data_IF_310799958408
#
_entry.id   IF_310799958408
#
_cell.length_a   1.000
_cell.length_b   1.000
_cell.length_c   1.000
_cell.angle_alpha   90.00
_cell.angle_beta   90.00
_cell.angle_gamma   90.00
#
_symmetry.space_group_name_H-M   'P 1'
#
loop_
_entity.id
_entity.type
_entity.pdbx_description
1 polymer ?
#
# COMPACT_ATOMS: atom_id res chain seq x y z
N UNK A 1 -55.04 -23.27 -22.79
CA UNK A 1 -54.06 -24.78 -23.36
C UNK A 1 -52.73 -24.35 -23.80
N UNK A 2 -51.73 -25.20 -23.84
CA UNK A 2 -50.18 -25.20 -23.88
C UNK A 2 -49.87 -24.12 -22.89
N UNK A 3 -48.95 -23.81 -21.68
CA UNK A 3 -48.03 -25.12 -21.00
C UNK A 3 -46.79 -24.95 -22.51
N UNK A 4 -45.51 -24.87 -21.61
CA UNK A 4 -44.57 -24.81 -22.24
C UNK A 4 -43.82 -24.04 -23.66
N UNK A 5 -43.41 -22.73 -23.45
CA UNK A 5 -42.09 -21.98 -23.57
C UNK A 5 -41.66 -21.99 -22.54
N UNK A 6 -40.44 -22.64 -21.78
CA UNK A 6 -39.44 -22.95 -22.29
C UNK A 6 -38.44 -22.25 -21.85
N UNK A 7 -37.85 -22.21 -20.30
CA UNK A 7 -36.69 -23.03 -19.75
C UNK A 7 -35.79 -22.57 -20.51
N UNK A 8 -35.69 -21.06 -21.37
CA UNK A 8 -34.20 -20.40 -21.94
C UNK A 8 -33.95 -18.94 -21.46
N UNK A 9 -34.66 -18.57 -20.22
CA UNK A 9 -34.21 -17.60 -19.50
C UNK A 9 -33.11 -17.59 -18.38
N UNK A 10 -32.66 -19.14 -18.13
CA UNK A 10 -31.71 -19.60 -17.50
C UNK A 10 -30.46 -19.29 -17.94
N UNK A 11 -30.43 -19.21 -19.28
CA UNK A 11 -29.25 -19.83 -19.80
C UNK A 11 -28.66 -18.38 -20.60
N UNK A 12 -28.64 -17.54 -20.73
CA UNK A 12 -27.52 -16.30 -20.69
C UNK A 12 -26.70 -15.28 -20.12
N UNK A 13 -25.98 -15.32 -19.83
CA UNK A 13 -25.19 -14.06 -18.60
C UNK A 13 -24.83 -14.79 -17.65
N UNK A 14 -23.84 -15.72 -17.22
CA UNK A 14 -23.00 -16.69 -17.12
C UNK A 14 -21.78 -16.01 -18.35
N UNK A 15 -22.03 -14.45 -17.94
CA UNK A 15 -20.53 -13.83 -18.23
C UNK A 15 -19.44 -14.10 -16.90
N UNK A 16 -18.78 -15.12 -17.32
CA UNK A 16 -17.44 -14.95 -16.14
C UNK A 16 -16.81 -14.31 -16.80
N UNK A 17 -16.92 -12.74 -16.05
CA UNK A 17 -15.39 -11.95 -15.73
C UNK A 17 -14.39 -12.96 -15.19
N UNK A 18 -13.65 -13.63 -15.77
CA UNK A 18 -12.47 -13.97 -15.79
C UNK A 18 -11.77 -12.46 -15.92
N UNK A 19 -11.53 -11.69 -15.47
CA UNK A 19 -10.51 -10.40 -15.24
C UNK A 19 -9.36 -11.47 -15.81
N UNK A 20 -8.88 -11.74 -16.42
CA UNK A 20 -7.45 -11.78 -17.32
C UNK A 20 -6.27 -9.96 -16.91
N UNK A 21 -6.87 -9.41 -16.08
CA UNK A 21 -5.76 -8.41 -15.64
C UNK A 21 -4.35 -8.68 -14.85
N UNK A 22 -3.34 -7.99 -15.04
CA UNK A 22 -2.08 -8.22 -14.34
C UNK A 22 -2.77 -7.91 -12.58
N UNK A 23 -1.97 -9.40 -11.57
CA UNK A 23 -2.17 -9.23 -10.45
C UNK A 23 -2.18 -7.72 -9.82
N UNK A 24 -2.54 -7.37 -9.22
CA UNK A 24 -3.03 -6.30 -8.47
C UNK A 24 -1.45 -5.93 -7.65
N UNK A 25 -1.26 -7.41 -7.04
CA UNK A 25 -0.27 -7.26 -6.34
C UNK A 25 0.50 -8.14 -6.12
N UNK A 26 2.00 -8.67 -6.65
CA UNK A 26 2.84 -9.64 -6.61
C UNK A 26 4.20 -9.68 -5.73
N UNK A 27 4.21 -10.02 -4.72
CA UNK A 27 4.93 -9.85 -3.61
C UNK A 27 5.10 -10.59 -2.56
N UNK A 28 5.67 -9.46 -1.10
CA UNK A 28 6.11 -10.19 -0.09
C UNK A 28 5.23 -8.68 1.01
N UNK A 29 4.69 -9.13 1.87
CA UNK A 29 4.67 -7.92 3.00
C UNK A 29 4.82 -8.41 4.39
N UNK A 30 5.02 -7.55 5.08
CA UNK A 30 5.59 -7.36 6.42
C UNK A 30 4.81 -6.06 6.98
N UNK A 31 3.65 -6.09 7.78
CA UNK A 31 3.23 -5.04 8.66
C UNK A 31 2.72 -5.52 10.02
N UNK A 32 3.19 -4.71 10.68
CA UNK A 32 2.51 -4.32 12.13
C UNK A 32 2.44 -3.25 12.87
N UNK A 33 2.38 -2.65 14.13
CA UNK A 33 2.70 -1.71 14.85
C UNK A 33 3.75 -0.92 15.10
N UNK A 34 4.83 -1.19 14.67
CA UNK A 34 6.16 -1.15 14.82
C UNK A 34 6.98 -1.00 13.08
N UNK A 35 6.14 -1.51 11.96
CA UNK A 35 7.08 -1.40 10.48
C UNK A 35 5.93 -1.97 9.60
N UNK A 36 6.12 -1.29 8.18
CA UNK A 36 5.90 -1.74 6.58
C UNK A 36 6.34 -2.15 5.87
N UNK A 37 6.95 -3.11 5.74
CA UNK A 37 7.76 -3.74 4.72
C UNK A 37 7.52 -4.63 3.97
N UNK A 38 7.20 -4.07 2.33
CA UNK A 38 6.48 -4.37 0.99
C UNK A 38 8.23 -4.65 0.22
N UNK A 39 7.76 -6.19 -0.73
CA UNK A 39 8.60 -6.20 -2.13
C UNK A 39 7.69 -6.50 -3.02
N UNK A 40 7.97 -6.12 -4.18
CA UNK A 40 6.95 -6.23 -5.13
C UNK A 40 7.68 -6.43 -6.34
N UNK A 41 7.08 -7.49 -7.40
CA UNK A 41 7.29 -7.14 -9.33
C UNK A 41 6.35 -6.58 -9.65
N UNK A 42 5.04 -6.88 -9.25
CA UNK A 42 3.86 -5.33 -9.25
C UNK A 42 3.51 -5.51 -8.37
N UNK A 43 3.26 -4.23 -8.11
CA UNK A 43 1.95 -3.31 -7.04
C UNK A 43 1.17 -2.74 -8.05
N UNK A 44 -0.42 -2.50 -7.99
CA UNK A 44 -1.31 -1.83 -8.87
C UNK A 44 -2.24 -1.27 -7.69
N UNK A 45 -2.29 -0.50 -6.58
CA UNK A 45 -3.74 -0.04 -5.75
C UNK A 45 -2.95 0.59 -4.40
N UNK A 46 -3.55 0.10 -3.65
CA UNK A 46 -3.16 1.00 -2.28
C UNK A 46 -3.35 0.09 -1.40
N UNK A 47 -1.91 0.22 -0.36
CA UNK A 47 -1.59 -0.85 0.99
C UNK A 47 -1.18 0.46 2.16
N UNK A 48 -2.08 0.49 3.56
CA UNK A 48 -1.92 1.31 4.47
C UNK A 48 -1.56 0.14 5.26
N UNK A 49 -0.83 0.68 6.66
CA UNK A 49 0.03 0.11 7.74
C UNK A 49 -0.44 1.24 9.63
N UNK A 50 -1.23 0.93 10.06
CA UNK A 50 -1.22 2.01 11.75
C UNK A 50 0.16 2.31 11.87
N UNK A 51 1.08 2.70 12.57
CA UNK A 51 2.20 2.60 12.83
C UNK A 51 2.14 3.15 14.95
N UNK A 52 2.48 2.72 15.91
CA UNK A 52 2.50 3.08 17.22
C UNK A 52 4.30 4.45 17.19
N UNK A 53 3.81 5.71 17.19
CA UNK A 53 4.75 6.39 17.42
C UNK A 53 5.27 6.98 18.94
N UNK A 54 5.84 7.19 19.18
CA UNK A 54 6.57 8.12 20.33
C UNK A 54 7.13 9.20 20.34
N UNK A 55 6.67 10.76 20.70
CA UNK A 55 7.57 11.58 20.91
C UNK A 55 9.13 11.69 20.76
N UNK A 56 9.68 11.83 19.53
CA UNK A 56 11.11 11.23 19.63
C UNK A 56 12.11 10.29 18.58
N UNK A 57 10.75 8.88 18.75
CA UNK A 57 10.81 8.05 18.08
C UNK A 57 11.60 8.47 16.44
N UNK A 58 12.34 7.69 15.54
CA UNK A 58 13.19 7.67 14.53
C UNK A 58 12.14 6.93 13.47
N UNK A 59 11.57 7.22 12.23
CA UNK A 59 10.93 6.78 11.53
C UNK A 59 12.09 6.30 10.34
N UNK A 60 12.24 5.28 10.32
CA UNK A 60 13.13 4.82 9.07
C UNK A 60 12.66 4.51 7.64
N UNK A 61 12.49 5.68 6.36
CA UNK A 61 11.82 4.96 5.24
C UNK A 61 12.87 4.97 4.75
N UNK A 62 12.45 4.26 3.32
CA UNK A 62 13.28 3.80 1.93
C UNK A 62 12.11 3.26 0.97
N UNK A 63 12.20 4.21 0.07
CA UNK A 63 11.23 3.56 -1.58
C UNK A 63 12.05 3.71 -2.75
N UNK A 64 11.57 2.48 -3.21
CA UNK A 64 12.82 2.09 -4.21
C UNK A 64 11.59 1.41 -5.08
N UNK A 65 11.62 2.67 -6.46
CA UNK A 65 10.87 2.09 -7.49
C UNK A 65 11.72 1.82 -8.80
N UNK A 66 12.18 0.92 -8.92
CA UNK A 66 12.84 0.30 -9.95
C UNK A 66 12.44 -0.26 -11.31
N UNK A 67 11.21 0.52 -11.60
CA UNK A 67 10.60 0.13 -13.30
C UNK A 67 9.67 1.53 -13.36
N UNK A 68 9.15 1.44 -14.72
CA UNK A 68 8.47 2.69 -15.14
C UNK A 68 7.09 2.99 -14.49
N UNK A 69 6.67 2.03 -13.53
CA UNK A 69 5.26 2.48 -13.07
C UNK A 69 5.78 4.08 -11.62
N UNK A 70 4.34 4.11 -11.17
CA UNK A 70 4.61 5.34 -10.23
C UNK A 70 4.66 5.05 -8.35
N UNK A 71 4.97 5.12 -8.01
CA UNK A 71 4.93 5.13 -6.16
C UNK A 71 5.05 6.19 -5.63
N UNK A 72 3.61 6.19 -4.68
CA UNK A 72 3.18 7.45 -4.17
C UNK A 72 3.05 6.56 -2.82
N UNK A 73 4.02 7.63 -1.46
CA UNK A 73 3.81 7.22 -0.13
C UNK A 73 3.39 8.67 0.59
N UNK A 74 2.35 8.04 1.99
CA UNK A 74 2.29 9.14 2.83
C UNK A 74 2.39 8.73 4.18
N UNK A 75 3.10 9.34 5.25
CA UNK A 75 3.02 9.35 6.92
C UNK A 75 2.07 10.55 7.42
N UNK A 76 0.91 10.22 7.98
CA UNK A 76 -0.53 10.93 8.74
C UNK A 76 -0.66 10.62 10.27
N UNK A 77 -0.52 11.47 10.86
CA UNK A 77 -1.25 11.03 12.11
C UNK A 77 -2.48 11.55 12.24
N UNK A 78 -3.21 10.50 12.43
CA UNK A 78 -4.68 10.35 12.17
C UNK A 78 -5.31 11.09 10.93
N UNK A 79 -6.30 11.92 11.08
CA UNK A 79 -6.29 13.10 9.87
C UNK A 79 -6.09 14.71 9.60
N UNK A 80 -4.91 14.48 10.56
CA UNK A 80 -4.02 15.97 10.21
C UNK A 80 -3.60 15.74 8.83
N UNK A 81 -2.86 17.20 8.31
CA UNK A 81 -2.00 17.57 7.02
C UNK A 81 -0.93 15.91 7.39
N UNK A 82 -0.48 15.68 5.94
CA UNK A 82 0.78 14.18 6.24
C UNK A 82 1.93 14.95 6.62
N UNK A 83 2.42 14.44 7.76
CA UNK A 83 3.69 14.66 7.74
C UNK A 83 5.04 14.31 7.01
N UNK A 84 4.83 13.45 6.06
CA UNK A 84 5.54 13.07 5.00
C UNK A 84 4.75 12.49 3.85
N UNK A 85 4.95 13.52 2.86
CA UNK A 85 4.65 12.96 1.01
C UNK A 85 5.98 12.90 0.15
N UNK A 86 5.39 12.08 -0.91
CA UNK A 86 6.39 11.64 -1.73
C UNK A 86 5.75 11.04 -2.95
N UNK A 87 6.03 11.73 -4.01
CA UNK A 87 5.09 11.58 -5.63
C UNK A 87 6.14 11.03 -6.58
N UNK A 88 6.31 9.69 -6.95
CA UNK A 88 7.11 9.26 -8.29
C UNK A 88 8.83 9.25 -7.98
N UNK A 89 9.26 9.71 -6.39
CA UNK A 89 10.83 9.45 -6.22
C UNK A 89 11.04 8.44 -5.47
N UNK A 90 12.26 7.46 -6.01
CA UNK A 90 13.07 6.80 -5.17
C UNK A 90 13.49 7.45 -4.02
N UNK A 91 13.71 7.22 -2.93
CA UNK A 91 14.59 7.31 -1.36
C UNK A 91 14.98 5.75 -1.02
N UNK A 92 16.83 6.29 -1.16
CA UNK A 92 17.72 5.51 -0.68
C UNK A 92 17.62 4.75 0.35
N UNK A 93 17.52 6.18 1.49
CA UNK A 93 17.26 5.97 2.82
C UNK A 93 17.09 7.59 3.00
N UNK A 94 15.76 7.65 4.26
CA UNK A 94 16.07 8.56 4.99
C UNK A 94 15.20 8.45 6.07
N UNK A 95 15.14 9.62 7.55
CA UNK A 95 14.55 8.98 8.64
C UNK A 95 13.74 10.80 9.24
N UNK A 96 12.60 10.47 9.21
CA UNK A 96 11.97 10.98 9.85
C UNK A 96 11.25 10.78 11.35
N UNK A 97 11.69 12.38 12.28
CA UNK A 97 11.86 12.43 13.86
C UNK A 97 9.87 12.67 13.83
N UNK A 98 9.69 11.91 15.18
CA UNK A 98 8.28 11.76 15.67
C UNK A 98 8.35 13.00 16.53
N UNK A 99 7.54 14.18 15.98
CA UNK A 99 7.29 15.37 16.81
C UNK A 99 6.53 14.72 17.98
N UNK A 100 5.19 14.14 17.83
CA UNK A 100 4.21 13.55 18.71
C UNK A 100 3.77 12.41 18.79
N UNK A 101 3.94 11.68 19.98
CA UNK A 101 3.31 10.54 19.99
C UNK A 101 1.45 10.50 19.81
N UNK A 102 1.64 8.88 19.03
CA UNK A 102 0.52 8.94 18.25
C UNK A 102 0.10 7.66 17.70
N UNK A 103 -0.93 7.42 16.88
CA UNK A 103 -0.81 6.39 15.55
C UNK A 103 -0.67 6.97 14.64
N UNK A 104 0.00 6.69 13.81
CA UNK A 104 0.33 7.37 12.46
C UNK A 104 -0.03 6.16 11.37
N UNK A 105 -0.74 6.67 10.11
CA UNK A 105 -0.89 5.97 9.14
C UNK A 105 -0.37 5.84 7.94
N UNK A 106 0.79 5.00 7.67
CA UNK A 106 1.88 5.20 6.64
C UNK A 106 0.65 4.41 5.31
N UNK A 107 0.25 5.10 4.35
CA UNK A 107 -0.35 4.92 3.11
C UNK A 107 0.69 4.66 1.66
N UNK A 108 0.58 3.70 0.82
CA UNK A 108 1.56 4.11 -0.27
C UNK A 108 0.47 3.36 -1.60
N UNK A 109 0.64 4.06 -2.40
CA UNK A 109 -0.03 3.48 -3.76
C UNK A 109 1.08 3.36 -4.70
N UNK A 110 1.00 2.40 -5.32
CA UNK A 110 1.28 1.96 -6.52
C UNK A 110 0.45 1.64 -8.05
N UNK A 111 1.17 2.45 -9.16
CA UNK A 111 0.52 1.82 -10.12
C UNK A 111 1.48 1.43 -11.49
N UNK A 112 1.65 0.06 -11.77
CA UNK A 112 2.51 -0.44 -12.18
C UNK A 112 4.38 -0.53 -11.60
N UNK A 113 4.24 -0.41 -10.07
CA UNK A 113 5.11 0.13 -9.60
C UNK A 113 6.29 -1.21 -9.57
N UNK A 114 7.73 -1.18 -8.82
CA UNK A 114 7.96 -2.45 -8.73
C UNK A 114 9.18 -1.76 -8.14
N UNK A 115 9.67 -2.92 -6.88
CA UNK A 115 10.96 -2.86 -5.90
C UNK A 115 10.28 -2.84 -4.48
N UNK A 116 10.37 -2.16 -3.43
CA UNK A 116 9.99 -2.09 -2.34
C UNK A 116 9.61 -0.75 -1.33
N UNK A 117 9.26 -0.75 -0.45
CA UNK A 117 8.89 -0.11 0.42
C UNK A 117 9.11 -0.36 1.69
N UNK A 118 9.89 0.44 2.55
CA UNK A 118 10.13 0.05 4.11
C UNK A 118 10.20 1.45 5.14
N UNK A 119 9.01 1.03 5.93
CA UNK A 119 8.90 2.19 7.01
C UNK A 119 9.37 1.43 8.18
N UNK A 120 10.37 1.55 9.28
CA UNK A 120 10.39 0.72 10.55
C UNK A 120 10.81 2.15 11.03
N UNK A 121 10.38 1.50 12.44
CA UNK A 121 10.15 2.27 13.89
C UNK A 121 11.76 2.30 14.30
N UNK A 122 12.50 2.94 14.81
CA UNK A 122 13.93 2.95 15.19
C UNK A 122 13.40 3.71 16.75
N UNK A 123 13.79 3.15 18.08
CA UNK A 123 14.03 3.70 19.09
C UNK A 123 15.01 5.07 19.13
N UNK A 124 14.40 6.02 20.20
CA UNK A 124 15.59 6.81 19.93
C UNK A 124 16.83 6.24 21.13
N UNK A 125 17.93 6.32 20.50
CA UNK A 125 19.22 6.00 21.37
C UNK A 125 19.18 6.60 22.63
N UNK A 126 19.38 6.69 23.53
CA UNK A 126 19.23 6.44 24.56
C UNK A 126 21.06 7.44 24.53
#
# INVERSE_FOLDING_TARGET
MKKFFSFFAVLLLAVSLAACGEPDFDGSRLGNDSQLVMKYKVFNGTDSQQLKLEKGDLLEIQLVNSGEGVLRATVQKDEETPIFEQDDVSIDRTTLEIGESGVYTVTVTGERARGSVSFIKKEKAE
#
